data_IF_882838048283
#
_entry.id   IF_882838048283
#
_cell.length_a   1.000
_cell.length_b   1.000
_cell.length_c   1.000
_cell.angle_alpha   90.00
_cell.angle_beta   90.00
_cell.angle_gamma   90.00
#
_symmetry.space_group_name_H-M   'P 1'
#
loop_
_entity.id
_entity.type
_entity.pdbx_description
1 polymer ?
#
# COMPACT_ATOMS: atom_id res chain seq x y z
N UNK A 1 7.24 -6.62 -24.61
CA UNK A 1 7.20 -7.69 -23.75
C UNK A 1 7.73 -7.07 -22.48
N UNK A 2 7.15 -7.44 -21.42
CA UNK A 2 7.57 -6.37 -20.02
C UNK A 2 8.93 -7.17 -19.34
N UNK A 3 9.87 -7.43 -19.41
CA UNK A 3 11.15 -7.73 -18.46
C UNK A 3 10.84 -7.40 -16.94
N UNK A 4 11.61 -8.60 -16.67
CA UNK A 4 11.36 -8.01 -14.65
C UNK A 4 11.97 -6.89 -14.23
N UNK A 5 12.84 -6.30 -15.23
CA UNK A 5 13.67 -4.96 -14.90
C UNK A 5 12.44 -3.98 -15.02
N UNK A 6 11.48 -3.74 -15.75
CA UNK A 6 10.17 -3.09 -16.53
C UNK A 6 9.37 -3.03 -15.38
N UNK A 7 8.83 -4.50 -14.91
CA UNK A 7 8.61 -4.43 -13.38
C UNK A 7 8.91 -3.90 -12.17
N UNK A 8 9.87 -4.13 -11.59
CA UNK A 8 10.24 -3.31 -10.60
C UNK A 8 10.48 -2.62 -10.84
N UNK A 9 10.41 -1.46 -12.18
CA UNK A 9 10.54 -0.19 -12.41
C UNK A 9 9.19 0.86 -12.10
N UNK A 10 8.52 -0.34 -12.68
CA UNK A 10 6.20 0.32 -12.69
C UNK A 10 6.32 0.30 -10.77
N UNK A 11 6.33 -0.80 -10.52
CA UNK A 11 6.58 -0.66 -9.22
C UNK A 11 6.70 0.21 -8.12
N UNK A 12 8.49 0.51 -8.47
CA UNK A 12 8.79 1.67 -7.55
C UNK A 12 8.42 3.23 -8.16
N UNK A 13 7.87 3.29 -9.43
CA UNK A 13 7.57 4.20 -9.54
C UNK A 13 5.87 4.60 -9.06
N UNK A 14 5.29 3.28 -8.69
CA UNK A 14 3.95 3.43 -8.38
C UNK A 14 4.17 4.27 -6.96
N UNK A 15 4.85 3.62 -6.32
CA UNK A 15 5.04 3.43 -4.67
C UNK A 15 5.24 5.06 -4.50
N UNK A 16 6.51 5.63 -5.84
CA UNK A 16 6.69 7.00 -5.18
C UNK A 16 5.64 8.08 -5.81
N UNK A 17 4.77 7.66 -6.95
CA UNK A 17 3.48 8.35 -7.16
C UNK A 17 2.49 8.65 -6.11
N UNK A 18 2.39 7.60 -5.18
CA UNK A 18 1.19 7.51 -4.37
C UNK A 18 1.61 8.18 -3.18
N UNK A 19 3.01 7.81 -2.66
CA UNK A 19 3.91 9.04 -1.74
C UNK A 19 3.17 10.83 -2.02
N UNK A 20 3.69 10.71 -3.32
CA UNK A 20 3.84 12.47 -3.79
C UNK A 20 2.35 12.78 -3.78
N UNK A 21 1.40 12.12 -4.01
CA UNK A 21 -0.25 12.10 -4.11
C UNK A 21 -0.85 12.58 -2.70
N UNK A 22 -0.69 11.83 -1.80
CA UNK A 22 -0.91 11.91 -0.25
C UNK A 22 -0.23 12.96 0.06
N UNK A 23 0.90 13.60 -0.27
CA UNK A 23 1.68 14.82 0.33
C UNK A 23 1.35 15.83 -0.28
N UNK A 24 1.01 15.76 -1.79
CA UNK A 24 0.39 16.94 -2.26
C UNK A 24 -1.09 17.70 -1.36
N UNK A 25 -1.87 16.21 -1.05
CA UNK A 25 -3.08 16.49 -0.86
C UNK A 25 -3.04 16.98 1.21
N UNK A 26 -2.06 17.05 1.32
CA UNK A 26 -1.79 17.01 2.91
C UNK A 26 -1.54 16.45 3.86
N UNK A 27 -1.31 14.97 3.25
CA UNK A 27 -1.24 14.21 4.34
C UNK A 27 0.20 13.50 4.38
N UNK A 28 0.51 13.42 6.24
CA UNK A 28 2.00 13.01 5.69
C UNK A 28 2.01 11.31 5.34
N UNK A 29 2.55 11.52 4.75
CA UNK A 29 3.14 9.90 3.67
C UNK A 29 4.74 10.10 3.49
N UNK A 30 5.21 8.89 3.32
CA UNK A 30 6.11 7.99 3.22
C UNK A 30 6.68 6.90 2.73
N UNK A 31 7.59 6.70 1.39
CA UNK A 31 7.73 5.41 1.26
C UNK A 31 8.56 4.43 2.56
N UNK A 32 8.76 3.35 2.62
CA UNK A 32 9.04 2.26 3.73
C UNK A 32 10.36 1.86 2.53
N UNK A 33 11.72 2.26 3.31
CA UNK A 33 12.62 1.22 3.26
C UNK A 33 12.47 -0.87 3.60
N UNK A 34 12.52 -1.65 2.79
CA UNK A 34 12.34 -2.89 3.54
C UNK A 34 13.70 -2.61 4.28
N UNK A 35 13.66 -2.95 5.60
CA UNK A 35 14.97 -3.02 6.39
C UNK A 35 14.56 -4.36 7.30
N UNK A 36 15.43 -5.04 7.19
CA UNK A 36 15.41 -6.57 8.10
C UNK A 36 14.25 -7.41 7.24
N UNK A 37 13.80 -8.42 7.98
CA UNK A 37 13.89 -10.05 7.76
C UNK A 37 12.16 -9.91 7.93
N UNK A 38 11.17 -8.59 7.93
CA UNK A 38 9.91 -8.23 7.75
C UNK A 38 9.17 -7.13 6.56
N UNK A 39 8.33 -7.64 6.15
CA UNK A 39 8.09 -7.10 5.12
C UNK A 39 7.27 -5.74 6.42
N UNK A 40 7.11 -4.58 5.94
CA UNK A 40 6.32 -3.64 6.54
C UNK A 40 5.28 -2.70 5.80
N UNK A 41 5.38 -3.18 4.38
CA UNK A 41 4.44 -2.47 3.44
C UNK A 41 5.18 -1.28 2.27
N UNK A 42 4.94 -0.84 1.73
CA UNK A 42 5.21 -0.01 0.55
C UNK A 42 5.57 1.45 0.97
N UNK A 43 4.49 2.00 1.41
CA UNK A 43 3.65 3.38 1.91
C UNK A 43 3.10 3.77 3.41
N UNK A 44 3.40 4.31 3.63
CA UNK A 44 2.82 4.66 4.96
C UNK A 44 2.29 6.33 4.96
N UNK A 45 0.62 5.84 5.28
CA UNK A 45 -0.08 7.39 5.60
C UNK A 45 0.05 7.34 7.00
N UNK A 46 0.61 8.36 7.83
CA UNK A 46 0.10 8.72 8.89
C UNK A 46 -1.60 9.49 9.86
N UNK A 47 -1.98 9.88 8.63
CA UNK A 47 -3.67 10.33 9.16
C UNK A 47 -4.55 10.18 7.71
N UNK A 48 -5.43 10.41 8.30
CA UNK A 48 -6.65 10.09 7.17
C UNK A 48 -7.06 8.96 7.13
N UNK A 49 -6.95 7.69 7.77
CA UNK A 49 -7.58 6.71 7.78
C UNK A 49 -8.38 6.24 8.73
N UNK A 50 -9.39 6.75 8.87
CA UNK A 50 -10.50 6.87 9.99
C UNK A 50 -9.72 7.20 11.67
N UNK A 51 -8.26 7.77 11.67
CA UNK A 51 -7.78 8.23 12.83
C UNK A 51 -6.50 7.18 12.72
N UNK A 52 -6.50 6.01 12.05
CA UNK A 52 -5.23 5.00 11.93
C UNK A 52 -4.58 5.44 10.58
N UNK A 53 -3.57 5.01 11.29
CA UNK A 53 -2.09 4.68 10.05
C UNK A 53 -2.31 4.03 9.12
N UNK A 54 -2.45 4.56 7.96
CA UNK A 54 -2.43 3.39 6.67
C UNK A 54 -1.34 2.78 6.17
N UNK A 55 -1.28 1.97 6.23
CA UNK A 55 0.03 0.97 5.87
C UNK A 55 -0.11 0.31 4.94
N UNK A 56 0.44 0.36 3.64
CA UNK A 56 -0.48 0.78 1.85
C UNK A 56 0.55 -0.09 1.34
N UNK A 57 -0.22 -1.68 0.96
CA UNK A 57 0.80 -2.39 -0.05
C UNK A 57 0.39 -1.82 -1.75
N UNK A 58 1.25 -1.52 -2.44
CA UNK A 58 0.99 -0.64 -3.41
C UNK A 58 1.08 -2.27 -4.70
N UNK A 59 0.22 -2.52 -5.60
CA UNK A 59 0.20 -2.92 -6.61
C UNK A 59 0.53 -2.56 -8.27
N UNK A 60 0.89 -2.65 -9.36
CA UNK A 60 0.74 -1.72 -10.43
C UNK A 60 1.04 -2.80 -11.45
N UNK A 61 -0.34 -3.82 -11.50
CA UNK A 61 0.22 -4.79 -12.43
C UNK A 61 -0.06 -4.68 -13.75
N UNK A 62 1.00 -5.08 -14.91
CA UNK A 62 0.79 -5.20 -16.16
C UNK A 62 -0.42 -5.71 -17.29
N UNK A 63 -0.35 -5.30 -17.99
CA UNK A 63 -1.57 -5.95 -19.31
C UNK A 63 -1.57 -7.21 -19.06
N UNK A 64 -2.20 -8.24 -19.24
CA UNK A 64 -2.93 -9.10 -18.92
C UNK A 64 -2.65 -9.89 -17.81
N UNK A 65 -2.18 -9.31 -16.74
CA UNK A 65 -1.87 -9.94 -15.46
C UNK A 65 -3.31 -9.73 -14.93
N UNK A 66 -3.32 -11.35 -13.92
CA UNK A 66 -4.94 -11.06 -13.30
C UNK A 66 -4.35 -10.58 -12.05
N UNK A 67 -5.62 -10.21 -11.59
CA UNK A 67 -5.69 -9.68 -9.99
C UNK A 67 -5.94 -10.39 -8.92
N UNK A 68 -4.78 -10.33 -8.00
CA UNK A 68 -4.83 -11.25 -7.00
C UNK A 68 -5.41 -10.09 -5.87
N UNK A 69 -6.81 -9.95 -5.54
CA UNK A 69 -6.97 -9.82 -4.64
C UNK A 69 -6.99 -10.06 -3.25
N UNK A 70 -7.28 -11.40 -3.21
CA UNK A 70 -7.45 -11.86 -2.16
C UNK A 70 -5.72 -12.42 -1.36
N UNK A 71 -4.86 -12.52 -2.07
CA UNK A 71 -3.34 -12.79 -1.53
C UNK A 71 -2.66 -11.38 -1.33
N UNK A 72 -3.15 -10.20 -2.18
CA UNK A 72 -2.84 -9.38 -2.17
C UNK A 72 -3.18 -8.40 -1.05
N UNK A 73 -4.76 -8.85 -0.72
CA UNK A 73 -5.09 -8.39 0.78
C UNK A 73 -4.79 -8.84 1.75
N UNK A 74 -4.11 -10.32 2.06
CA UNK A 74 -3.61 -11.01 3.05
C UNK A 74 -1.95 -10.18 2.89
N UNK A 75 -1.38 -10.08 1.91
CA UNK A 75 -0.05 -9.29 2.05
C UNK A 75 -0.35 -7.98 2.87
N UNK A 76 -1.06 -7.23 2.58
CA UNK A 76 -1.44 -5.89 3.15
C UNK A 76 -1.59 -6.17 4.86
N UNK A 77 -2.47 -7.09 4.95
CA UNK A 77 -2.52 -7.71 6.50
C UNK A 77 -1.23 -7.89 7.06
N UNK A 78 -0.42 -9.05 6.48
CA UNK A 78 0.88 -9.34 7.93
C UNK A 78 1.60 -7.78 7.77
N UNK A 79 1.79 -6.99 6.78
CA UNK A 79 2.59 -6.32 6.61
C UNK A 79 2.39 -4.83 7.80
N UNK A 80 0.58 -4.64 7.33
CA UNK A 80 0.50 -3.67 8.85
C UNK A 80 0.51 -4.34 10.01
N UNK A 81 0.53 -5.65 10.46
CA UNK A 81 0.74 -6.42 11.64
C UNK A 81 2.39 -6.01 11.72
N UNK A 82 3.41 -6.61 11.13
CA UNK A 82 4.66 -6.22 10.97
C UNK A 82 5.00 -4.49 11.72
N UNK A 83 4.51 -3.51 10.92
CA UNK A 83 4.45 -2.20 10.83
C UNK A 83 4.43 -1.81 12.37
N UNK A 84 3.08 -2.12 12.79
CA UNK A 84 2.63 -1.96 14.21
C UNK A 84 3.37 -2.95 15.42
N UNK A 85 3.73 -3.90 15.09
CA UNK A 85 4.98 -4.83 16.26
C UNK A 85 6.22 -4.60 16.42
N UNK A 86 6.65 -3.65 15.25
CA UNK A 86 8.03 -2.67 14.68
C UNK A 86 8.19 -1.72 15.70
N UNK A 87 7.24 -1.36 15.91
CA UNK A 87 6.86 0.01 16.75
C UNK A 87 6.12 0.27 17.82
N UNK A 88 5.71 -0.94 18.67
CA UNK A 88 5.17 -0.75 19.74
C UNK A 88 3.58 -0.67 19.50
N UNK A 89 3.04 -0.10 18.21
CA UNK A 89 1.73 -0.21 18.43
C UNK A 89 0.55 -1.30 18.47
N UNK A 90 -0.69 -1.11 18.95
CA UNK A 90 -1.42 -1.67 19.28
C UNK A 90 -2.09 -2.35 17.63
N UNK A 91 -3.07 -2.83 17.66
CA UNK A 91 -3.33 -4.34 16.31
C UNK A 91 -4.70 -3.08 15.40
N UNK A 92 -4.81 -1.88 16.30
CA UNK A 92 -5.97 -1.17 15.73
C UNK A 92 -5.55 0.17 15.73
N UNK A 93 -3.93 0.30 15.90
CA UNK A 93 -3.49 1.74 15.67
C UNK A 93 -2.83 2.08 13.84
N UNK A 94 -3.23 0.58 13.21
CA UNK A 94 -2.62 0.40 11.66
C UNK A 94 -3.90 0.17 10.90
N UNK A 95 -4.60 0.89 9.76
CA UNK A 95 -5.30 0.26 9.02
C UNK A 95 -4.34 -0.70 7.71
N UNK A 96 -4.77 -1.86 7.38
CA UNK A 96 -3.93 -2.25 6.19
C UNK A 96 -4.89 -1.96 4.96
N UNK A 97 -3.75 -1.35 4.14
CA UNK A 97 -4.49 -1.01 2.71
C UNK A 97 -3.89 -1.30 1.54
N UNK A 98 -5.10 -1.87 0.40
CA UNK A 98 -4.20 -2.20 -0.87
C UNK A 98 -4.60 -1.36 -1.79
N UNK A 99 -3.82 -0.86 -2.57
CA UNK A 99 -3.63 -0.11 -3.84
C UNK A 99 -3.39 -0.53 -5.06
N UNK A 100 -4.08 -0.32 -6.25
CA UNK A 100 -4.40 -0.99 -7.09
C UNK A 100 -3.88 0.08 -8.27
N UNK A 101 -3.29 -0.02 -8.73
CA UNK A 101 -2.99 1.08 -9.74
C UNK A 101 -3.92 1.00 -11.13
N UNK A 102 -4.86 1.80 -11.51
CA UNK A 102 -6.17 1.25 -12.93
C UNK A 102 -5.06 1.63 -13.84
N UNK A 103 -4.78 0.86 -14.82
CA UNK A 103 -4.08 0.78 -15.48
C UNK A 103 -4.33 1.89 -16.84
N UNK A 104 -3.57 2.94 -17.18
CA UNK A 104 -3.76 3.54 -17.95
C UNK A 104 -4.27 5.01 -17.52
N UNK A 105 -4.65 4.94 -16.41
CA UNK A 105 -4.99 5.82 -15.65
C UNK A 105 -4.17 6.96 -14.58
N UNK A 106 -4.77 7.98 -13.90
CA UNK A 106 -4.31 9.27 -13.24
C UNK A 106 -3.93 8.46 -11.86
N UNK A 107 -3.21 8.39 -10.93
CA UNK A 107 -2.89 7.84 -9.43
C UNK A 107 -4.60 8.28 -8.99
N UNK A 108 -4.94 9.21 -8.96
CA UNK A 108 -6.26 9.39 -8.27
C UNK A 108 -7.45 7.95 -8.35
N UNK A 109 -7.31 7.47 -9.91
CA UNK A 109 -7.84 6.86 -9.80
C UNK A 109 -8.25 5.05 -9.75
N UNK A 110 -6.77 5.37 -8.87
CA UNK A 110 -6.26 4.13 -8.12
C UNK A 110 -7.24 3.35 -7.42
N UNK A 111 -7.29 2.26 -7.30
CA UNK A 111 -8.26 1.33 -6.36
C UNK A 111 -7.88 0.99 -5.16
N UNK A 112 -8.76 1.35 -3.94
CA UNK A 112 -8.33 1.42 -2.71
C UNK A 112 -9.17 0.16 -2.01
N UNK A 113 -8.51 -0.71 -1.76
CA UNK A 113 -9.09 -1.65 -1.08
C UNK A 113 -8.74 -2.24 0.71
N UNK A 114 -10.10 -2.26 1.36
CA UNK A 114 -10.06 -2.47 2.23
C UNK A 114 -10.99 -3.41 2.73
N UNK A 115 -10.72 -4.01 3.61
CA UNK A 115 -11.21 -5.49 4.59
C UNK A 115 -13.14 -4.89 5.18
N UNK A 116 -14.14 -5.16 5.33
CA UNK A 116 -15.10 -4.77 5.78
C UNK A 116 -14.68 -4.69 7.49
N UNK A 117 -14.21 -5.92 7.49
CA UNK A 117 -13.91 -6.16 9.02
C UNK A 117 -13.01 -4.99 9.99
N UNK A 118 -11.64 -4.79 8.80
CA UNK A 118 -11.12 -3.66 9.51
C UNK A 118 -12.01 -2.10 9.41
N UNK A 119 -12.29 -2.00 9.06
CA UNK A 119 -13.45 -0.81 8.82
C UNK A 119 -14.58 -0.55 10.21
N UNK A 120 -15.30 -1.49 10.25
CA UNK A 120 -16.55 -1.71 10.96
C UNK A 120 -16.86 -2.81 11.85
N UNK A 121 -15.71 -3.61 11.55
CA UNK A 121 -15.51 -4.38 13.13
C UNK A 121 -14.86 -4.05 14.40
#
# INVERSE_FOLDING_TARGET
MTTRKSHKTRGATYETDIRDWFRANGYDSERLARTGAKDEGDVVVRSGFLGRIGVIECKAPGAGNAIDLSGWSREAQVEAKNYAASRGLGERATLAVLLIKARGKSIEDSYLVLRLGDVFG
#
